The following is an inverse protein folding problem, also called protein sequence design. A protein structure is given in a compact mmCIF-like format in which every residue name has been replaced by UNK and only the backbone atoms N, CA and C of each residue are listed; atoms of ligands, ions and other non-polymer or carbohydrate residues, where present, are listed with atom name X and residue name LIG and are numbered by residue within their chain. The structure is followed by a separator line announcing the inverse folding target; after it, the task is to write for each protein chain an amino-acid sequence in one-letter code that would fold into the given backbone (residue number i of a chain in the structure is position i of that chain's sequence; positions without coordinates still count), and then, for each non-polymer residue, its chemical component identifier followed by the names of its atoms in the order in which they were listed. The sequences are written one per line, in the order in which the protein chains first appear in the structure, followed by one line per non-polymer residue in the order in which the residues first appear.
data_IF_232913933056
#
_entry.id   IF_232913933056
#
_cell.length_a   1.000
_cell.length_b   1.000
_cell.length_c   1.000
_cell.angle_alpha   90.00
_cell.angle_beta   90.00
_cell.angle_gamma   90.00
#
_symmetry.space_group_name_H-M   'P 1'
#
loop_
_entity.id
_entity.type
_entity.pdbx_description
1 polymer ?
#
# COMPACT_ATOMS: atom_id res chain seq x y z
N UNK A 1 -24.50 15.16 4.22
CA UNK A 1 -24.33 14.44 5.12
C UNK A 1 -23.21 13.31 4.67
N UNK A 2 -22.61 12.85 5.18
CA UNK A 2 -22.21 12.00 4.39
C UNK A 2 -21.76 11.02 4.96
N UNK A 3 -21.70 9.82 4.38
CA UNK A 3 -21.57 8.84 5.17
C UNK A 3 -20.36 7.90 4.39
N UNK A 4 -19.26 7.66 4.99
CA UNK A 4 -17.95 7.08 4.65
C UNK A 4 -18.04 5.16 4.45
N UNK A 5 -17.65 4.98 3.85
CA UNK A 5 -17.32 3.60 3.85
C UNK A 5 -15.87 2.90 3.61
N UNK A 6 -15.34 2.71 4.82
CA UNK A 6 -14.43 2.19 4.66
C UNK A 6 -13.89 0.65 4.28
N UNK A 7 -13.36 0.41 3.33
CA UNK A 7 -12.95 -0.91 3.30
C UNK A 7 -10.88 -1.16 3.33
N UNK A 8 -10.61 -2.24 3.70
CA UNK A 8 -9.37 -2.31 3.45
C UNK A 8 -8.82 -1.34 4.99
N UNK A 9 -7.23 -1.00 4.76
CA UNK A 9 -6.36 -1.01 5.38
C UNK A 9 -6.16 0.78 5.79
N UNK A 10 -6.19 1.87 5.84
CA UNK A 10 -5.74 3.15 5.02
C UNK A 10 -5.00 3.52 6.05
N UNK A 11 -3.90 3.33 6.32
CA UNK A 11 -3.12 3.80 7.30
C UNK A 11 -1.78 4.92 6.42
N UNK A 12 -2.03 4.55 5.53
CA UNK A 12 -0.89 5.49 4.70
C UNK A 12 -0.93 7.40 4.61
N UNK A 13 -1.97 7.16 4.19
CA UNK A 13 -1.69 8.58 3.38
C UNK A 13 -2.63 9.96 4.63
N UNK A 14 -2.16 10.69 4.67
CA UNK A 14 -1.86 11.86 5.36
C UNK A 14 -3.59 12.58 5.21
N UNK A 15 -3.44 12.58 4.10
CA UNK A 15 -5.11 13.22 3.28
C UNK A 15 -6.67 12.54 3.83
N UNK A 16 -6.01 10.85 3.64
CA UNK A 16 -6.98 10.18 3.99
C UNK A 16 -7.31 10.13 5.17
N UNK A 17 -6.17 10.11 5.64
CA UNK A 17 -6.41 9.88 7.69
C UNK A 17 -6.76 11.46 8.53
N UNK A 18 -6.48 12.47 7.78
CA UNK A 18 -7.61 13.42 7.83
C UNK A 18 -8.87 13.48 7.39
N UNK A 19 -9.26 12.87 6.25
CA UNK A 19 -10.57 12.34 6.20
C UNK A 19 -11.23 11.94 6.88
N UNK A 20 -10.78 10.76 7.53
CA UNK A 20 -11.38 9.92 8.41
C UNK A 20 -11.24 10.16 9.80
N UNK A 21 -10.69 11.71 9.78
CA UNK A 21 -10.79 12.48 11.48
C UNK A 21 -11.61 13.39 11.49
N UNK A 22 -12.91 13.73 9.99
CA UNK A 22 -13.76 14.80 10.51
C UNK A 22 -14.70 13.96 10.93
N UNK A 23 -14.98 15.47 11.52
CA UNK A 23 -16.57 14.87 12.82
C UNK A 23 -18.20 14.79 12.36
N UNK A 24 -18.03 15.30 10.86
CA UNK A 24 -19.56 15.57 10.11
C UNK A 24 -19.38 14.39 9.54
N UNK A 25 -18.70 13.50 9.40
CA UNK A 25 -18.81 11.84 8.46
C UNK A 25 -19.43 11.41 9.52
N UNK A 26 -20.36 10.25 9.38
CA UNK A 26 -20.54 8.70 9.66
C UNK A 26 -20.02 7.35 9.15
N UNK A 27 -18.71 7.24 9.68
CA UNK A 27 -17.96 5.84 8.87
C UNK A 27 -17.92 4.74 9.62
N UNK A 28 -18.62 3.86 8.81
CA UNK A 28 -18.24 2.81 8.94
C UNK A 28 -17.34 2.05 7.83
N UNK A 29 -16.76 1.23 8.84
CA UNK A 29 -15.80 0.05 8.24
C UNK A 29 -16.09 -1.35 8.32
N UNK A 30 -15.79 -1.95 7.05
CA UNK A 30 -15.95 -3.00 6.36
C UNK A 30 -14.66 -4.24 6.71
N UNK A 31 -14.97 -5.13 7.39
CA UNK A 31 -13.67 -5.97 7.60
C UNK A 31 -13.69 -7.32 7.81
N UNK A 32 -12.61 -7.73 7.18
CA UNK A 32 -12.25 -9.31 6.95
C UNK A 32 -11.96 -9.96 7.73
N UNK A 33 -11.01 -9.23 8.68
CA UNK A 33 -10.57 -9.90 10.19
C UNK A 33 -11.41 -9.40 11.59
N UNK A 34 -11.33 -10.37 12.28
CA UNK A 34 -11.35 -10.35 13.89
C UNK A 34 -10.73 -8.76 14.30
N UNK A 35 -9.20 -8.68 13.88
CA UNK A 35 -8.40 -7.62 13.84
C UNK A 35 -8.87 -6.08 12.63
N UNK A 36 -9.42 -5.08 13.10
CA UNK A 36 -9.37 -4.39 12.53
C UNK A 36 -8.92 -2.79 12.68
N UNK A 37 -8.80 -2.05 11.66
CA UNK A 37 -7.68 -0.83 12.18
C UNK A 37 -8.63 0.39 12.24
N UNK A 38 -8.79 1.19 12.99
CA UNK A 38 -9.78 2.63 12.97
C UNK A 38 -8.51 3.56 13.42
N UNK A 39 -8.12 4.20 12.03
CA UNK A 39 -6.56 4.91 12.35
C UNK A 39 -7.17 5.97 13.38
N UNK A 40 -9.07 6.77 12.83
CA UNK A 40 -9.04 8.05 13.57
C UNK A 40 -9.82 7.92 14.91
N UNK A 41 -9.99 6.60 15.09
CA UNK A 41 -10.98 6.13 16.39
C UNK A 41 -12.15 6.70 16.30
N UNK A 42 -12.55 7.11 14.99
CA UNK A 42 -14.05 7.43 14.85
C UNK A 42 -15.32 6.64 14.11
N UNK A 43 -14.66 5.43 13.64
CA UNK A 43 -16.33 4.30 13.39
C UNK A 43 -16.77 3.96 14.13
N UNK A 44 -18.39 4.35 13.55
CA UNK A 44 -19.21 4.64 14.04
C UNK A 44 -20.14 2.98 14.03
N UNK A 45 -19.81 2.34 13.22
CA UNK A 45 -19.98 0.86 13.01
C UNK A 45 -18.81 0.26 12.24
N UNK A 46 -18.62 -1.05 12.41
CA UNK A 46 -17.70 -2.21 11.88
C UNK A 46 -18.52 -3.16 11.64
N UNK A 47 -18.66 -3.96 10.59
CA UNK A 47 -19.11 -4.85 10.09
C UNK A 47 -17.92 -6.14 9.21
N UNK A 48 -18.17 -6.86 9.97
CA UNK A 48 -17.69 -8.09 9.05
C UNK A 48 -17.80 -8.68 7.72
N UNK A 49 -17.32 -9.01 6.94
CA UNK A 49 -17.12 -9.43 6.20
C UNK A 49 -17.07 -10.39 5.59
N UNK A 50 -17.28 -11.26 6.73
CA UNK A 50 -17.40 -13.22 6.67
C UNK A 50 -17.61 -13.88 5.90
N UNK A 51 -17.20 -14.59 5.14
CA UNK A 51 -16.99 -15.23 4.19
C UNK A 51 -15.74 -16.98 3.83
N UNK A 52 -16.72 -17.40 3.14
CA UNK A 52 -15.16 -18.50 3.53
C UNK A 52 -13.95 -17.97 2.45
N UNK A 53 -13.05 -18.53 2.69
CA UNK A 53 -11.75 -18.31 2.15
C UNK A 53 -11.89 -19.34 0.37
N UNK A 54 -11.84 -18.62 -0.65
CA UNK A 54 -12.27 -19.18 -1.68
C UNK A 54 -13.16 -19.17 -2.27
N UNK A 55 -14.40 -18.47 -2.02
CA UNK A 55 -15.52 -18.31 -2.43
C UNK A 55 -15.49 -17.84 -4.16
N UNK A 56 -16.61 -17.86 -4.69
CA UNK A 56 -16.43 -18.05 -6.09
C UNK A 56 -16.64 -16.41 -6.33
N UNK A 57 -16.11 -15.60 -7.11
CA UNK A 57 -15.97 -14.26 -7.52
C UNK A 57 -18.02 -13.66 -7.60
N UNK A 58 -18.80 -14.63 -8.12
CA UNK A 58 -20.16 -14.28 -8.11
C UNK A 58 -20.71 -13.97 -6.97
N UNK A 59 -20.53 -15.62 -6.19
CA UNK A 59 -20.71 -15.66 -4.31
C UNK A 59 -20.52 -14.52 -4.16
N UNK A 60 -19.11 -13.85 -4.53
CA UNK A 60 -18.33 -12.76 -3.29
C UNK A 60 -19.20 -11.70 -3.57
N UNK A 61 -19.68 -11.40 -5.07
CA UNK A 61 -20.39 -10.15 -5.41
C UNK A 61 -21.96 -10.00 -4.93
N UNK A 62 -22.37 -11.26 -4.66
CA UNK A 62 -23.95 -11.50 -4.25
C UNK A 62 -24.04 -11.02 -2.80
N UNK A 63 -22.55 -11.46 -2.25
CA UNK A 63 -22.76 -11.41 -0.31
C UNK A 63 -22.70 -9.78 -0.53
N UNK A 64 -21.34 -9.37 -1.21
CA UNK A 64 -21.14 -8.05 -0.89
C UNK A 64 -22.29 -6.74 -1.63
N UNK A 65 -23.09 -7.59 -2.44
CA UNK A 65 -24.21 -6.16 -2.86
C UNK A 65 -25.55 -6.68 -0.92
N UNK A 66 -25.49 -7.90 -0.66
CA UNK A 66 -26.46 -8.12 0.41
C UNK A 66 -26.03 -7.38 1.61
N UNK A 67 -24.51 -7.23 2.07
CA UNK A 67 -24.40 -6.67 2.84
C UNK A 67 -24.28 -5.13 2.97
N UNK A 68 -24.17 -3.94 1.56
CA UNK A 68 -24.32 -3.08 1.18
C UNK A 68 -25.82 -2.79 1.85
N UNK A 69 -26.57 -3.31 0.80
CA UNK A 69 -28.16 -3.40 1.21
C UNK A 69 -28.54 -3.24 2.86
N UNK A 70 -27.55 -3.93 3.36
CA UNK A 70 -28.42 -4.50 4.71
C UNK A 70 -27.88 -2.90 5.67
N UNK A 71 -26.77 -2.51 5.36
CA UNK A 71 -26.23 -0.73 5.93
C UNK A 71 -27.73 0.16 5.63
N UNK A 72 -28.50 0.05 4.74
CA UNK A 72 -29.47 0.78 4.54
C UNK A 72 -28.90 1.97 3.71
N UNK A 73 -27.77 1.42 3.13
CA UNK A 73 -27.39 3.04 1.69
C UNK A 73 -28.34 2.64 0.29
N UNK A 74 -28.61 3.90 0.25
CA UNK A 74 -29.00 4.18 -1.45
C UNK A 74 -28.02 4.12 -2.03
N UNK A 75 -28.13 3.76 -3.51
CA UNK A 75 -27.48 3.86 -4.22
C UNK A 75 -27.15 5.23 -5.04
N UNK A 76 -26.07 6.07 -4.79
CA UNK A 76 -26.11 7.51 -5.78
C UNK A 76 -26.69 7.65 -6.79
N UNK A 77 -27.00 8.81 -7.26
CA UNK A 77 -26.96 9.47 -8.81
C UNK A 77 -26.18 8.92 -9.49
N UNK A 78 -25.88 8.89 -10.60
CA UNK A 78 -24.70 8.22 -11.36
C UNK A 78 -23.80 10.04 -11.99
N UNK A 79 -24.75 10.83 -11.96
CA UNK A 79 -23.98 12.09 -11.56
C UNK A 79 -23.11 12.59 -10.43
N UNK A 80 -23.43 11.89 -9.64
CA UNK A 80 -22.75 11.77 -8.27
C UNK A 80 -21.19 11.44 -8.62
N UNK A 81 -20.84 10.21 -9.36
CA UNK A 81 -19.98 9.49 -9.77
C UNK A 81 -19.25 10.16 -10.40
N UNK A 82 -20.02 11.20 -11.81
CA UNK A 82 -19.23 11.09 -12.63
C UNK A 82 -18.83 12.79 -11.95
N UNK A 83 -19.05 13.21 -11.07
CA UNK A 83 -19.01 14.75 -10.45
C UNK A 83 -17.14 14.07 -10.03
N UNK A 84 -17.21 13.02 -9.28
CA UNK A 84 -15.43 12.31 -8.60
C UNK A 84 -14.85 12.54 -10.01
N UNK A 85 -15.31 11.69 -10.82
CA UNK A 85 -14.28 11.50 -12.06
C UNK A 85 -13.91 12.80 -12.55
N UNK A 86 -14.91 13.44 -12.73
CA UNK A 86 -14.28 15.36 -13.15
C UNK A 86 -13.27 15.76 -12.64
N UNK A 87 -13.92 15.67 -10.96
CA UNK A 87 -12.62 16.76 -10.33
C UNK A 87 -11.66 15.47 -10.05
N UNK A 88 -11.43 14.11 -10.04
CA UNK A 88 -10.05 14.02 -10.21
C UNK A 88 -9.59 13.92 -11.62
N UNK A 89 -10.22 14.03 -12.78
CA UNK A 89 -9.47 14.10 -13.89
C UNK A 89 -8.90 15.74 -14.26
N UNK A 90 -9.68 17.09 -13.47
CA UNK A 90 -8.99 17.85 -13.19
C UNK A 90 -7.86 18.05 -12.32
N UNK A 91 -7.05 17.51 -11.91
CA UNK A 91 -6.01 17.27 -11.07
C UNK A 91 -4.76 17.22 -11.97
N UNK A 92 -3.71 18.16 -11.80
CA UNK A 92 -2.60 17.58 -12.74
C UNK A 92 -2.08 15.94 -11.95
N UNK A 93 -1.72 15.41 -13.03
CA UNK A 93 -1.19 14.06 -12.82
C UNK A 93 0.43 14.33 -12.08
N UNK A 94 0.62 13.29 -10.68
CA UNK A 94 1.29 13.37 -10.47
C UNK A 94 2.42 13.24 -10.62
N UNK A 95 3.37 14.26 -10.71
CA UNK A 95 4.44 14.96 -11.57
C UNK A 95 5.94 13.41 -10.55
N UNK A 96 7.32 13.03 -11.12
CA UNK A 96 8.15 13.03 -10.68
C UNK A 96 8.88 14.03 -10.07
N UNK A 97 9.14 14.07 -9.52
CA UNK A 97 9.92 15.78 -8.60
C UNK A 97 11.18 15.45 -8.11
N UNK A 98 11.60 14.25 -8.25
CA UNK A 98 13.39 13.44 -8.01
C UNK A 98 13.45 11.86 -8.54
N UNK A 99 14.72 11.19 -8.71
CA UNK A 99 15.31 10.83 -8.66
C UNK A 99 14.40 9.41 -8.69
N UNK A 100 13.94 9.38 -6.84
CA UNK A 100 13.66 8.08 -6.27
C UNK A 100 11.86 8.31 -7.14
N UNK A 101 11.32 9.26 -7.15
CA UNK A 101 9.89 9.20 -7.91
C UNK A 101 9.94 8.03 -9.45
N UNK A 102 11.11 8.64 -9.96
CA UNK A 102 11.62 8.14 -11.75
C UNK A 102 11.79 6.65 -10.93
N UNK A 103 12.36 6.31 -10.16
CA UNK A 103 12.91 4.70 -10.23
C UNK A 103 11.00 4.49 -9.76
N UNK A 104 10.80 5.20 -8.86
CA UNK A 104 9.28 3.98 -8.25
C UNK A 104 8.55 4.00 -9.37
N UNK A 105 8.51 5.10 -10.16
CA UNK A 105 7.12 5.00 -11.35
C UNK A 105 7.96 3.79 -12.65
N UNK A 106 9.25 4.06 -12.94
CA UNK A 106 9.41 2.45 -13.72
C UNK A 106 9.67 1.08 -12.95
N UNK A 107 9.91 1.12 -12.09
CA UNK A 107 9.49 0.29 -11.16
C UNK A 107 8.31 -0.45 -11.29
N UNK A 108 6.99 0.13 -10.77
CA UNK A 108 5.84 0.45 -10.97
C UNK A 108 5.29 -0.57 -12.29
N UNK A 109 5.62 0.60 -13.56
CA UNK A 109 5.15 0.09 -14.83
C UNK A 109 5.71 -1.05 -15.34
N UNK A 110 7.15 -1.44 -14.87
CA UNK A 110 8.46 -2.60 -14.95
C UNK A 110 7.48 -3.41 -13.92
N UNK A 111 6.57 -3.60 -13.43
CA UNK A 111 6.15 -4.82 -12.53
C UNK A 111 4.37 -5.07 -13.21
N UNK A 112 3.93 -4.10 -14.55
CA UNK A 112 2.40 -4.70 -14.79
C UNK A 112 2.70 -5.42 -15.72
N UNK A 113 4.27 -5.69 -16.36
CA UNK A 113 4.56 -6.57 -17.43
C UNK A 113 3.98 -8.23 -17.43
N UNK A 114 3.14 -8.81 -18.35
CA UNK A 114 3.29 -10.24 -17.94
C UNK A 114 4.10 -10.75 -17.83
N UNK A 115 4.06 -12.24 -16.64
CA UNK A 115 5.46 -12.66 -16.25
C UNK A 115 6.28 -11.71 -15.37
N UNK A 116 6.02 -10.42 -15.04
CA UNK A 116 6.83 -9.71 -14.00
C UNK A 116 7.16 -10.35 -12.70
N UNK A 117 8.18 -10.41 -11.85
CA UNK A 117 8.48 -10.50 -10.87
C UNK A 117 7.24 -10.40 -9.63
N UNK A 118 6.95 -10.71 -8.61
CA UNK A 118 6.33 -10.64 -7.16
C UNK A 118 7.06 -9.40 -7.32
N UNK A 119 6.21 -8.06 -6.56
CA UNK A 119 6.61 -6.75 -6.27
C UNK A 119 7.01 -6.96 -4.83
N UNK A 120 7.61 -6.92 -4.20
CA UNK A 120 8.16 -6.30 -2.54
C UNK A 120 8.01 -5.33 -2.45
N UNK A 121 7.52 -4.71 -1.76
CA UNK A 121 7.38 -3.21 -1.17
C UNK A 121 7.83 -3.23 -0.22
N UNK A 122 9.50 -3.04 0.51
CA UNK A 122 9.54 -2.24 1.64
C UNK A 122 9.18 -1.47 2.46
N UNK A 123 9.06 -1.10 3.72
CA UNK A 123 8.86 -0.13 4.63
C UNK A 123 9.48 0.78 4.73
N UNK A 124 9.13 1.93 3.62
CA UNK A 124 10.64 3.36 2.88
C UNK A 124 9.30 3.88 2.44
N UNK A 125 10.26 5.40 2.15
CA UNK A 125 9.69 6.63 1.41
C UNK A 125 8.68 5.81 -0.26
N UNK A 126 9.19 4.74 -0.48
CA UNK A 126 9.27 4.03 -1.78
C UNK A 126 7.64 3.82 -2.15
N UNK A 127 6.97 3.07 -0.03
CA UNK A 127 5.81 2.89 -0.69
C UNK A 127 4.83 4.14 -0.65
N UNK A 128 5.22 5.32 -0.21
CA UNK A 128 4.42 6.75 -0.37
C UNK A 128 4.54 6.94 -1.98
N UNK A 129 5.90 7.18 -2.45
CA UNK A 129 6.06 7.43 -3.63
C UNK A 129 5.38 6.79 -4.45
N UNK A 130 4.59 5.81 -4.77
CA UNK A 130 3.88 4.28 -5.15
C UNK A 130 2.76 4.84 -4.99
N UNK A 131 1.94 4.94 -4.11
CA UNK A 131 0.84 5.13 -3.42
C UNK A 131 0.32 6.65 -4.21
N UNK A 132 1.25 7.61 -4.72
CA UNK A 132 0.95 9.09 -5.47
C UNK A 132 1.06 8.53 -6.85
N UNK A 133 2.21 7.50 -6.96
CA UNK A 133 2.47 7.84 -8.50
C UNK A 133 1.91 6.70 -9.24
N UNK A 134 1.59 5.41 -8.68
CA UNK A 134 1.39 4.17 -9.35
C UNK A 134 -0.16 4.45 -10.04
N UNK A 135 0.05 4.36 -11.73
CA UNK A 135 -1.28 4.11 -12.21
C UNK A 135 -1.88 3.20 -12.63
N UNK A 136 -3.11 3.07 -12.53
CA UNK A 136 -3.85 1.84 -13.28
C UNK A 136 -3.28 1.21 -14.29
N UNK A 137 -2.64 0.33 -14.61
CA UNK A 137 -2.22 -0.66 -15.95
C UNK A 137 -3.67 -1.53 -16.61
N UNK A 138 -3.08 -2.26 -17.48
CA UNK A 138 -4.00 -3.16 -18.31
C UNK A 138 -3.98 -4.38 -17.22
N UNK A 139 -2.69 -4.61 -16.68
CA UNK A 139 -2.85 -5.96 -15.05
C UNK A 139 -2.25 -4.87 -13.83
N UNK A 140 -2.83 -5.25 -12.92
CA UNK A 140 -2.16 -5.21 -11.45
C UNK A 140 -1.12 -6.30 -11.55
N UNK A 141 -0.06 -5.09 -10.88
CA UNK A 141 1.06 -6.35 -10.69
C UNK A 141 0.56 -7.20 -8.87
N UNK A 142 1.51 -8.21 -9.08
CA UNK A 142 1.56 -9.17 -7.95
C UNK A 142 1.87 -8.31 -6.66
N UNK A 143 1.31 -7.44 -6.08
CA UNK A 143 2.77 -6.71 -4.87
C UNK A 143 2.48 -7.47 -3.43
N UNK A 144 3.01 -7.10 -2.41
CA UNK A 144 3.37 -8.17 -1.37
C UNK A 144 4.02 -6.58 -0.32
N UNK A 145 3.30 -6.44 0.72
CA UNK A 145 4.18 -5.35 1.61
C UNK A 145 4.13 -6.03 2.80
N UNK A 146 5.28 -6.06 3.67
CA UNK A 146 5.58 -5.96 4.93
C UNK A 146 4.86 -4.93 6.05
N UNK A 147 3.72 -5.11 6.34
CA UNK A 147 2.98 -3.60 6.69
C UNK A 147 3.46 -3.73 8.36
N UNK A 148 2.32 -4.61 9.12
CA UNK A 148 2.15 -5.12 10.33
C UNK A 148 2.65 -3.95 11.26
N UNK A 149 3.75 -3.72 11.90
CA UNK A 149 4.25 -2.46 12.53
C UNK A 149 4.96 -1.59 12.00
N UNK A 150 5.16 -1.49 10.72
CA UNK A 150 5.43 -1.29 9.35
C UNK A 150 7.27 -1.54 9.91
N UNK A 151 8.27 -2.12 10.04
CA UNK A 151 9.31 -2.52 10.53
C UNK A 151 9.81 -2.66 9.39
N UNK A 152 11.39 -2.43 9.61
CA UNK A 152 11.92 -2.36 8.03
C UNK A 152 12.96 -3.80 8.26
N UNK A 153 12.80 -4.33 9.16
CA UNK A 153 13.83 -5.83 9.33
C UNK A 153 12.84 -6.23 8.35
N UNK A 154 13.82 -7.75 7.99
CA UNK A 154 13.32 -9.30 7.23
C UNK A 154 12.41 -8.46 6.20
N UNK A 155 12.61 -7.41 4.99
CA UNK A 155 12.27 -7.60 3.69
C UNK A 155 13.30 -8.14 2.74
N UNK A 156 14.35 -8.48 3.12
CA UNK A 156 15.06 -8.98 1.93
C UNK A 156 14.76 -10.84 2.25
N UNK A 157 14.45 -10.71 3.75
CA UNK A 157 14.37 -12.38 3.96
C UNK A 157 12.70 -13.00 3.55
N UNK A 158 11.84 -11.50 3.46
CA UNK A 158 10.84 -12.10 3.04
C UNK A 158 10.48 -12.16 1.24
N UNK A 159 11.58 -11.57 0.69
CA UNK A 159 11.68 -11.58 -0.32
C UNK A 159 12.28 -13.42 -0.90
N UNK A 160 13.55 -13.72 -0.38
CA UNK A 160 13.69 -14.82 -0.45
C UNK A 160 12.64 -16.04 -0.50
N UNK A 161 11.81 -15.96 1.03
CA UNK A 161 10.73 -16.54 1.31
C UNK A 161 9.33 -16.56 0.19
N UNK A 162 9.37 -15.53 0.13
CA UNK A 162 8.40 -15.38 -1.55
C UNK A 162 8.89 -16.33 -2.65
N UNK A 163 9.98 -16.23 -2.74
CA UNK A 163 10.89 -16.92 -3.82
C UNK A 163 10.65 -18.37 -3.73
N UNK A 164 10.79 -18.97 -2.78
CA UNK A 164 10.91 -20.05 -2.09
C UNK A 164 9.97 -20.84 -2.48
N UNK A 165 8.37 -19.91 -1.87
CA UNK A 165 7.09 -20.41 -1.96
C UNK A 165 6.59 -20.47 -3.29
N UNK A 166 7.17 -19.72 -4.05
CA UNK A 166 5.67 -19.16 -5.66
C UNK A 166 6.64 -20.09 -6.16
N UNK A 167 8.10 -20.19 -6.64
CA UNK A 167 9.29 -20.62 -7.51
C UNK A 167 9.40 -19.53 -8.00
N UNK A 168 8.66 -18.39 -8.00
CA UNK A 168 8.96 -17.58 -9.48
C UNK A 168 9.75 -16.70 -8.79
N UNK A 169 10.16 -15.54 -9.61
CA UNK A 169 11.13 -14.24 -9.45
C UNK A 169 10.43 -13.43 -8.27
N UNK A 170 11.31 -12.50 -7.54
CA UNK A 170 11.22 -11.37 -6.67
C UNK A 170 11.39 -10.15 -6.75
N UNK A 171 11.34 -9.29 -7.06
CA UNK A 171 11.76 -7.75 -6.71
C UNK A 171 11.12 -7.49 -5.18
N UNK A 172 12.20 -7.28 -5.04
CA UNK A 172 12.20 -6.49 -3.55
C UNK A 172 12.64 -4.65 -4.02
N UNK A 173 12.14 -3.38 -3.72
CA UNK A 173 12.04 -2.47 -3.75
C UNK A 173 12.23 -1.66 -2.20
N UNK A 174 12.90 -1.07 -1.39
CA UNK A 174 13.26 -0.48 -0.69
C UNK A 174 14.03 0.66 -0.48
N UNK A 175 14.16 1.25 0.77
CA UNK A 175 15.27 2.44 0.96
C UNK A 175 16.16 2.08 1.41
N UNK A 176 17.30 2.75 1.53
CA UNK A 176 18.78 2.54 2.12
C UNK A 176 18.87 2.26 3.28
N UNK A 177 18.18 2.97 4.26
CA UNK A 177 17.72 2.02 5.54
C UNK A 177 17.78 0.43 6.18
N UNK A 178 16.38 0.70 5.03
CA UNK A 178 15.64 -0.73 5.28
C UNK A 178 16.32 -1.57 4.84
N UNK A 179 17.31 -1.18 3.45
CA UNK A 179 18.02 -2.30 3.39
C UNK A 179 18.82 -2.93 3.99
N UNK A 180 19.72 -1.98 4.66
CA UNK A 180 20.53 -2.04 5.74
C UNK A 180 20.72 -2.73 6.82
N UNK A 181 19.31 -2.79 7.22
CA UNK A 181 18.89 -2.92 8.54
C UNK A 181 18.69 -4.92 8.28
N UNK A 182 18.35 -4.79 6.74
CA UNK A 182 18.24 -6.46 6.41
C UNK A 182 19.27 -6.94 5.78
N UNK A 183 20.04 -6.14 5.35
CA UNK A 183 21.42 -6.78 4.42
C UNK A 183 21.88 -8.12 4.66
N UNK A 184 22.09 -8.04 5.65
CA UNK A 184 22.63 -9.74 6.15
C UNK A 184 22.14 -10.74 5.94
N UNK A 185 20.60 -10.89 5.32
CA UNK A 185 19.56 -11.96 4.85
C UNK A 185 19.86 -12.01 3.45
N UNK A 186 21.08 -11.43 2.63
CA UNK A 186 21.59 -12.08 1.32
C UNK A 186 22.59 -12.76 1.42
N UNK A 187 23.35 -13.11 3.19
CA UNK A 187 24.16 -14.23 2.52
C UNK A 187 23.14 -15.81 2.82
N UNK A 188 24.01 -16.43 2.14
CA UNK A 188 23.66 -17.59 1.73
C UNK A 188 24.32 -18.64 2.34
N UNK A 189 23.52 -19.92 2.80
CA UNK A 189 24.27 -20.99 3.38
C UNK A 189 25.05 -21.99 2.11
N UNK A 190 25.54 -22.19 2.26
CA UNK A 190 26.61 -23.40 0.87
C UNK A 190 25.40 -24.53 0.40
N UNK A 191 24.55 -24.60 1.12
CA UNK A 191 23.75 -25.90 1.04
C UNK A 191 22.08 -24.91 0.85
N UNK A 192 21.99 -24.05 0.87
CA UNK A 192 20.89 -23.33 -0.07
C UNK A 192 20.54 -22.48 -1.15
N UNK A 193 19.97 -22.99 -1.57
CA UNK A 193 19.64 -21.99 -3.26
C UNK A 193 19.46 -20.67 -2.92
N UNK A 194 20.18 -20.69 -4.63
CA UNK A 194 19.98 -18.56 -4.81
C UNK A 194 18.93 -18.87 -5.25
N UNK A 195 17.88 -17.84 -4.08
CA UNK A 195 16.74 -16.63 -5.00
C UNK A 195 16.92 -15.93 -6.01
N UNK A 196 15.97 -16.04 -7.37
CA UNK A 196 16.10 -15.22 -7.62
C UNK A 196 15.23 -13.90 -7.26
N UNK A 197 16.07 -13.21 -6.56
CA UNK A 197 15.39 -11.79 -5.92
C UNK A 197 16.26 -10.74 -6.48
N UNK A 198 15.68 -10.39 -7.22
CA UNK A 198 15.92 -8.45 -7.58
C UNK A 198 16.10 -7.84 -6.23
N UNK A 199 17.21 -6.96 -5.88
CA UNK A 199 17.15 -5.92 -4.63
C UNK A 199 16.93 -4.57 -5.17
N UNK A 200 16.18 -3.58 -5.23
CA UNK A 200 16.25 -2.15 -5.64
C UNK A 200 16.31 -1.47 -4.41
N UNK A 201 17.31 -0.81 -4.30
CA UNK A 201 17.72 0.38 -3.19
C UNK A 201 17.51 1.45 -3.61
N UNK A 202 16.75 2.25 -3.30
CA UNK A 202 16.33 3.83 -3.38
C UNK A 202 17.52 4.83 -2.39
N UNK A 203 18.72 4.94 -2.67
CA UNK A 203 19.46 5.64 -1.42
C UNK A 203 19.15 6.94 -2.12
N UNK A 204 18.76 8.20 -0.96
CA UNK A 204 18.46 9.25 -1.12
C UNK A 204 19.53 10.18 -0.07
N UNK A 205 20.95 9.24 -0.19
CA UNK A 205 21.50 10.00 0.52
C UNK A 205 22.17 9.92 1.92
N UNK A 206 21.18 9.15 2.87
CA UNK A 206 21.63 8.66 4.42
C UNK A 206 20.17 9.32 4.75
N UNK A 207 19.13 8.36 4.88
CA UNK A 207 18.07 8.27 5.54
C UNK A 207 17.17 9.78 5.57
N UNK A 208 17.19 9.87 4.33
CA UNK A 208 16.11 11.42 4.13
C UNK A 208 14.76 11.22 4.50
N UNK A 209 14.18 10.24 4.44
CA UNK A 209 13.20 9.52 5.91
C UNK A 209 13.07 10.54 6.34
N UNK A 210 13.73 10.94 7.43
CA UNK A 210 13.67 11.92 8.71
C UNK A 210 13.70 12.83 8.26
N UNK A 211 14.03 14.03 7.17
CA UNK A 211 13.61 14.92 7.12
C UNK A 211 12.15 15.30 6.82
N UNK A 212 11.02 14.01 6.41
CA UNK A 212 9.94 14.43 6.00
C UNK A 212 8.42 14.13 7.68
N UNK A 213 9.85 14.11 8.77
CA UNK A 213 8.97 13.55 10.20
C UNK A 213 8.69 15.33 10.81
N UNK A 214 7.42 15.48 11.49
CA UNK A 214 6.96 16.92 11.90
C UNK A 214 8.62 17.90 12.64
N UNK A 215 9.59 16.83 13.55
CA UNK A 215 10.21 17.77 14.45
C UNK A 215 11.77 18.12 13.33
N UNK A 216 11.45 17.38 12.32
CA UNK A 216 13.02 17.94 11.08
C UNK A 216 12.38 19.71 10.99
N UNK A 217 11.11 20.28 11.61
CA UNK A 217 11.00 21.61 11.47
C UNK A 217 11.35 22.15 12.17
N UNK A 218 11.61 21.90 13.21
CA UNK A 218 12.12 22.18 14.93
C UNK A 218 13.66 21.63 14.78
N UNK A 219 14.20 21.08 14.57
CA UNK A 219 15.63 20.31 14.84
C UNK A 219 16.36 20.80 13.49
N UNK A 220 17.65 21.62 13.91
CA UNK A 220 18.92 21.76 13.04
C UNK A 220 19.25 20.58 11.79
N UNK A 221 19.19 20.72 10.70
CA UNK A 221 19.98 19.56 9.77
C UNK A 221 21.03 19.03 10.29
N UNK A 222 21.67 19.74 10.98
CA UNK A 222 23.12 18.91 11.29
C UNK A 222 23.19 17.86 12.12
N UNK A 223 21.83 17.33 12.96
CA UNK A 223 21.57 16.63 13.98
C UNK A 223 20.86 15.17 13.49
N UNK A 224 20.65 15.05 11.77
CA UNK A 224 20.24 13.66 11.64
C UNK A 224 21.07 13.05 10.78
#
# INVERSE_FOLDING_TARGET
AEHLLVLGHPSLSRSVTALLGREDLDITVLTERARWTDVSGRARRVVPMDGPDHEPADAAALRSARLVASLGLERADASWADSWRRAASDLPEPGCSSSADAVARAVWEASQAPGAPTLLLGSSMTVRRLDRLAQPGAAAPKAVANRGLAGIDGTIATGVGLWMASGGPVRAVMGDLAFLHDAMSLNRGVHEEEADLQVIVVDDGGGAIFSHLEYAHTTPPARF
#
